data_IF_151443595516
#
_entry.id   IF_151443595516
#
_cell.length_a   1.000
_cell.length_b   1.000
_cell.length_c   1.000
_cell.angle_alpha   90.00
_cell.angle_beta   90.00
_cell.angle_gamma   90.00
#
_symmetry.space_group_name_H-M   'P 1'
#
loop_
_entity.id
_entity.type
_entity.pdbx_description
1 polymer ?
#
# COMPACT_ATOMS: atom_id res chain seq x y z
N UNK A 1 1.76 29.92 -19.91
CA UNK A 1 2.57 28.71 -20.57
C UNK A 1 1.68 27.99 -19.56
N UNK A 2 1.20 27.23 -20.94
CA UNK A 2 0.07 26.53 -20.45
C UNK A 2 0.77 25.09 -20.46
N UNK A 3 1.25 24.46 -19.22
CA UNK A 3 0.92 22.89 -19.17
C UNK A 3 0.08 22.01 -19.81
N UNK A 4 0.00 21.85 -21.16
CA UNK A 4 -0.81 20.85 -21.62
C UNK A 4 -1.09 19.62 -20.66
N UNK A 5 -2.26 18.95 -20.48
CA UNK A 5 -2.71 17.97 -19.20
C UNK A 5 -1.71 17.22 -18.78
N UNK A 6 -1.07 16.46 -17.86
CA UNK A 6 -0.52 15.96 -17.89
C UNK A 6 -1.30 14.52 -17.85
N UNK A 7 -1.10 13.50 -18.49
CA UNK A 7 -1.39 12.51 -19.40
C UNK A 7 -1.85 11.48 -18.27
N UNK A 8 -3.17 11.05 -18.45
CA UNK A 8 -3.95 9.88 -18.00
C UNK A 8 -2.91 8.91 -17.03
N UNK A 9 -3.03 8.87 -15.93
CA UNK A 9 -2.06 8.10 -15.33
C UNK A 9 -0.53 8.12 -15.03
N UNK A 10 0.20 9.49 -14.78
CA UNK A 10 1.01 10.02 -14.08
C UNK A 10 1.28 10.38 -12.68
N UNK A 11 1.87 9.87 -11.84
CA UNK A 11 2.17 10.78 -10.26
C UNK A 11 3.50 10.65 -10.22
N UNK A 12 3.53 11.71 -9.40
CA UNK A 12 4.98 12.71 -9.26
C UNK A 12 5.04 12.97 -7.88
N UNK A 13 6.20 12.90 -7.23
CA UNK A 13 6.20 13.28 -5.93
C UNK A 13 8.39 13.17 -5.89
N UNK A 14 8.16 13.98 -5.88
CA UNK A 14 9.90 14.46 -5.61
C UNK A 14 10.11 14.41 -7.16
N UNK A 15 11.90 13.46 -6.63
CA UNK A 15 12.19 12.60 -7.52
C UNK A 15 11.61 11.57 -8.40
N UNK A 16 10.83 11.01 -7.67
CA UNK A 16 9.94 9.94 -7.95
C UNK A 16 8.93 10.15 -9.19
N UNK A 17 8.92 9.10 -9.91
CA UNK A 17 8.04 9.39 -11.27
C UNK A 17 7.35 8.21 -11.82
N UNK A 18 5.69 7.67 -11.94
CA UNK A 18 5.53 6.65 -11.77
C UNK A 18 4.22 6.72 -13.00
N UNK A 19 4.65 6.09 -14.40
CA UNK A 19 3.60 6.50 -15.01
C UNK A 19 3.13 4.66 -15.62
N UNK A 20 1.73 4.90 -15.64
CA UNK A 20 0.75 3.63 -16.11
C UNK A 20 -0.22 4.67 -17.02
N UNK A 21 -0.07 2.93 -18.20
CA UNK A 21 -0.64 2.78 -19.14
C UNK A 21 -1.52 2.03 -19.44
N UNK A 22 -2.41 1.83 -20.07
CA UNK A 22 -2.73 0.62 -20.51
C UNK A 22 -2.28 -0.23 -22.00
N UNK A 23 -1.58 0.66 -22.60
CA UNK A 23 -0.78 -0.19 -23.66
C UNK A 23 1.05 0.22 -23.63
N UNK A 24 1.64 -0.81 -23.86
CA UNK A 24 2.82 -0.62 -23.74
C UNK A 24 4.09 0.40 -24.63
N UNK A 25 3.20 0.70 -25.47
CA UNK A 25 4.05 1.04 -26.57
C UNK A 25 3.96 2.54 -26.10
N UNK A 26 2.47 3.16 -25.47
CA UNK A 26 2.50 3.91 -25.52
C UNK A 26 2.72 4.36 -24.22
N UNK A 27 3.20 3.54 -22.84
CA UNK A 27 4.05 3.53 -22.13
C UNK A 27 5.56 3.78 -22.40
N UNK A 28 6.17 3.04 -23.24
CA UNK A 28 7.26 3.36 -24.07
C UNK A 28 7.67 5.02 -24.63
N UNK A 29 6.73 5.22 -24.96
CA UNK A 29 6.65 6.73 -25.85
C UNK A 29 6.57 7.76 -24.71
N UNK A 30 5.97 7.71 -24.08
CA UNK A 30 5.66 8.56 -22.74
C UNK A 30 6.97 8.30 -21.71
N UNK A 31 7.23 7.58 -21.60
CA UNK A 31 9.12 7.02 -20.62
C UNK A 31 9.70 7.78 -21.68
N UNK A 32 10.05 7.64 -22.89
CA UNK A 32 10.85 8.65 -23.59
C UNK A 32 11.18 9.82 -23.92
N UNK A 33 9.37 10.25 -24.07
CA UNK A 33 9.29 11.83 -23.43
C UNK A 33 9.65 12.69 -22.14
N UNK A 34 9.37 11.90 -21.59
CA UNK A 34 9.97 11.72 -19.94
C UNK A 34 11.87 12.52 -19.69
N UNK A 35 12.27 11.31 -20.43
CA UNK A 35 13.82 11.47 -20.69
C UNK A 35 14.21 12.90 -21.41
N UNK A 36 13.31 13.04 -22.30
CA UNK A 36 13.94 14.23 -23.38
C UNK A 36 13.72 15.38 -22.83
N UNK A 37 12.60 15.34 -21.77
CA UNK A 37 11.81 16.81 -21.45
C UNK A 37 12.99 17.05 -20.69
N UNK A 38 13.22 15.82 -19.85
CA UNK A 38 14.21 16.08 -18.76
C UNK A 38 15.73 16.61 -18.58
N UNK A 39 16.15 15.54 -20.16
CA UNK A 39 17.41 16.44 -20.74
C UNK A 39 17.41 17.96 -20.90
N UNK A 40 16.48 18.45 -21.46
CA UNK A 40 16.28 19.87 -21.36
C UNK A 40 16.58 20.78 -20.56
N UNK A 41 16.45 20.30 -19.10
CA UNK A 41 16.24 21.04 -17.91
C UNK A 41 17.68 20.55 -17.38
N UNK A 42 18.67 19.70 -18.11
CA UNK A 42 19.81 19.16 -17.78
C UNK A 42 19.54 18.25 -16.63
N UNK A 43 18.69 17.70 -16.89
CA UNK A 43 18.10 16.26 -15.59
C UNK A 43 18.53 15.19 -16.48
N UNK A 44 19.01 14.04 -15.69
CA UNK A 44 19.24 12.55 -16.39
C UNK A 44 17.94 11.33 -15.51
N UNK A 45 17.72 10.98 -16.39
CA UNK A 45 16.75 9.60 -16.05
C UNK A 45 17.80 8.50 -15.28
N UNK A 46 17.59 7.73 -14.62
CA UNK A 46 18.40 6.74 -13.83
C UNK A 46 17.34 5.30 -14.76
N UNK A 47 18.25 5.52 -15.96
CA UNK A 47 17.54 4.34 -16.60
C UNK A 47 17.75 2.82 -15.43
N UNK A 48 19.14 2.49 -15.02
CA UNK A 48 19.38 1.58 -14.34
C UNK A 48 18.49 1.28 -12.96
N UNK A 49 17.71 2.40 -12.33
CA UNK A 49 16.71 2.32 -11.34
C UNK A 49 15.37 2.46 -11.85
N UNK A 50 15.41 2.42 -13.01
CA UNK A 50 13.92 2.68 -13.66
C UNK A 50 13.26 1.33 -14.06
N UNK A 51 12.55 0.97 -13.58
CA UNK A 51 11.94 -0.07 -13.27
C UNK A 51 10.58 -0.57 -13.89
N UNK A 52 9.93 -1.28 -14.92
CA UNK A 52 8.39 -1.59 -15.06
C UNK A 52 7.63 -2.87 -14.94
N UNK A 53 6.61 -2.57 -14.68
CA UNK A 53 5.89 -4.03 -14.28
C UNK A 53 4.39 -3.57 -15.03
N UNK A 54 3.92 -5.04 -15.33
CA UNK A 54 3.16 -4.83 -16.74
C UNK A 54 1.67 -6.38 -15.94
N UNK A 55 0.78 -6.13 -15.24
CA UNK A 55 -0.64 -6.89 -15.02
C UNK A 55 -0.76 -8.16 -16.23
N UNK A 56 -0.51 -8.14 -17.11
CA UNK A 56 -0.93 -8.99 -18.29
C UNK A 56 0.41 -9.66 -18.26
N UNK A 57 0.64 -11.09 -17.75
CA UNK A 57 1.93 -12.14 -18.03
C UNK A 57 1.80 -13.03 -19.71
N UNK A 58 1.23 -12.73 -20.49
CA UNK A 58 1.53 -12.98 -21.97
C UNK A 58 1.82 -11.89 -22.70
N UNK A 59 2.38 -10.42 -22.40
CA UNK A 59 2.68 -9.72 -22.84
C UNK A 59 4.44 -9.78 -22.94
N UNK A 60 4.69 -9.70 -24.55
CA UNK A 60 6.38 -10.26 -24.67
C UNK A 60 6.71 -8.59 -25.41
N UNK A 61 8.29 -8.98 -24.97
CA UNK A 61 9.26 -8.03 -25.47
C UNK A 61 9.80 -6.95 -24.39
N UNK A 62 11.01 -6.24 -24.31
CA UNK A 62 11.23 -5.23 -23.50
C UNK A 62 10.61 -3.87 -23.91
N UNK A 63 10.91 -2.94 -22.44
CA UNK A 63 10.22 -1.68 -22.39
C UNK A 63 11.62 -0.96 -22.97
N UNK A 64 12.50 0.18 -23.94
CA UNK A 64 13.08 0.80 -24.14
C UNK A 64 14.02 2.45 -23.82
N UNK A 65 14.37 3.15 -23.14
CA UNK A 65 14.25 3.92 -23.22
C UNK A 65 15.76 4.65 -23.63
N UNK A 66 16.08 5.01 -24.76
CA UNK A 66 17.36 5.41 -25.62
C UNK A 66 18.14 4.11 -25.78
N UNK A 67 17.32 3.38 -26.21
CA UNK A 67 17.78 1.97 -26.70
C UNK A 67 18.33 1.12 -25.79
N UNK A 68 18.26 2.01 -24.27
CA UNK A 68 18.68 1.15 -23.24
C UNK A 68 17.26 0.00 -22.50
N UNK A 69 17.63 -1.36 -22.46
CA UNK A 69 16.45 -2.13 -21.91
C UNK A 69 15.81 -1.60 -20.19
N UNK A 70 14.67 -1.32 -19.74
CA UNK A 70 14.24 -1.10 -18.44
C UNK A 70 13.96 -2.66 -17.79
N UNK A 71 14.47 -2.89 -16.58
CA UNK A 71 14.15 -4.26 -15.84
C UNK A 71 12.45 -4.40 -15.64
N UNK A 72 12.06 -5.30 -16.20
CA UNK A 72 10.63 -6.04 -15.72
C UNK A 72 11.00 -6.25 -14.13
N UNK A 73 9.84 -6.03 -13.37
CA UNK A 73 10.02 -6.35 -12.17
C UNK A 73 8.86 -6.96 -11.78
N UNK A 74 8.26 -8.13 -11.24
CA UNK A 74 6.84 -8.90 -10.43
C UNK A 74 6.25 -7.67 -9.39
N UNK A 75 7.24 -7.15 -8.43
CA UNK A 75 6.85 -5.85 -7.53
C UNK A 75 7.92 -4.89 -7.93
N UNK A 76 7.10 -3.51 -7.67
CA UNK A 76 7.82 -2.48 -7.22
C UNK A 76 7.69 -1.78 -5.84
N UNK A 77 8.24 -1.01 -5.61
CA UNK A 77 7.66 -0.21 -4.70
C UNK A 77 7.87 1.20 -4.70
N UNK A 78 6.27 2.22 -4.26
CA UNK A 78 6.43 3.19 -4.82
C UNK A 78 5.57 4.37 -3.54
N UNK A 79 6.74 5.22 -3.10
CA UNK A 79 6.28 6.13 -1.92
C UNK A 79 6.02 5.03 -0.26
N UNK A 80 6.99 3.83 -0.79
CA UNK A 80 6.80 2.94 0.90
C UNK A 80 6.10 1.74 0.32
N UNK A 81 5.23 2.30 -0.79
CA UNK A 81 3.79 0.92 -0.76
C UNK A 81 4.34 0.03 -1.77
N UNK A 82 4.27 -1.50 -1.60
CA UNK A 82 4.71 -2.31 -2.34
C UNK A 82 3.51 -2.83 -3.48
N UNK A 83 3.55 -2.61 -4.87
CA UNK A 83 2.55 -2.82 -5.91
C UNK A 83 3.04 -4.20 -6.28
N UNK A 84 2.03 -5.32 -6.76
CA UNK A 84 2.40 -6.52 -7.71
C UNK A 84 1.73 -6.51 -8.88
N UNK A 85 2.10 -7.22 -9.79
CA UNK A 85 1.80 -7.53 -10.88
C UNK A 85 0.23 -8.06 -10.81
N UNK A 86 0.33 -9.14 -9.79
CA UNK A 86 -1.02 -9.76 -9.62
C UNK A 86 -2.03 -9.14 -8.56
N UNK A 87 -1.81 -7.84 -8.55
CA UNK A 87 -2.93 -7.00 -7.12
C UNK A 87 -2.49 -7.57 -6.12
N UNK A 88 -1.22 -8.86 -5.44
CA UNK A 88 -1.47 -9.21 -4.82
C UNK A 88 -1.34 -8.26 -3.30
N UNK A 89 -1.67 -7.87 -1.70
CA UNK A 89 -0.68 -7.15 -1.03
C UNK A 89 -0.29 -8.52 0.02
N UNK A 90 -0.13 -9.75 -0.15
CA UNK A 90 0.79 -10.00 0.79
C UNK A 90 2.14 -9.61 1.19
N UNK A 91 2.82 -9.29 0.27
CA UNK A 91 4.17 -8.70 0.29
C UNK A 91 3.69 -7.34 1.34
N UNK A 92 2.76 -6.36 0.71
CA UNK A 92 2.91 -5.27 1.21
C UNK A 92 2.17 -5.31 3.04
N UNK A 93 1.48 -5.95 2.68
CA UNK A 93 1.09 -6.57 4.60
C UNK A 93 2.31 -7.20 5.31
N UNK A 94 2.86 -8.30 4.52
CA UNK A 94 3.69 -8.87 5.22
C UNK A 94 4.81 -7.44 5.92
N UNK A 95 5.42 -6.67 4.64
CA UNK A 95 6.07 -5.74 5.04
C UNK A 95 5.72 -4.51 6.00
N UNK A 96 4.19 -4.65 6.46
CA UNK A 96 4.00 -3.90 7.09
C UNK A 96 3.97 -4.24 8.58
N UNK A 97 3.80 -5.54 8.37
CA UNK A 97 4.17 -6.18 10.11
C UNK A 97 5.07 -6.26 10.59
N UNK A 98 6.21 -6.45 9.16
CA UNK A 98 7.59 -6.47 10.06
C UNK A 98 8.19 -5.00 10.42
N UNK A 99 8.02 -4.08 9.68
CA UNK A 99 7.86 -2.80 10.05
C UNK A 99 7.45 -2.39 11.33
N UNK A 100 6.20 -3.01 11.55
CA UNK A 100 5.74 -2.51 12.80
C UNK A 100 6.21 -2.78 13.89
N UNK A 101 6.77 -4.45 13.98
CA UNK A 101 7.42 -5.25 14.73
C UNK A 101 8.75 -4.61 14.95
N UNK A 102 9.39 -3.82 13.68
CA UNK A 102 10.85 -3.23 13.96
C UNK A 102 11.23 -2.25 14.77
N UNK A 103 9.61 -1.09 14.58
CA UNK A 103 9.37 -0.10 15.71
C UNK A 103 9.07 -0.55 16.80
N UNK A 104 8.19 -1.66 17.68
CA UNK A 104 7.93 -1.81 18.54
C UNK A 104 9.27 -2.53 18.87
N UNK A 105 10.12 -3.09 18.58
CA UNK A 105 11.16 -4.05 19.22
C UNK A 105 11.95 -2.69 19.21
N UNK A 106 12.32 -1.34 18.87
CA UNK A 106 12.83 -0.14 19.14
C UNK A 106 12.62 0.51 20.17
N UNK A 107 10.97 0.46 20.61
CA UNK A 107 10.51 0.81 21.87
C UNK A 107 10.77 0.07 23.34
N UNK A 108 11.29 -1.40 22.92
CA UNK A 108 11.09 -2.24 24.24
C UNK A 108 11.29 -1.64 25.73
N UNK A 109 12.65 -0.92 25.70
CA UNK A 109 12.52 -0.16 26.81
C UNK A 109 11.87 0.66 27.69
N UNK A 110 10.40 1.41 26.91
CA UNK A 110 9.30 2.07 27.23
C UNK A 110 8.20 0.44 27.36
N UNK A 111 8.22 -0.10 26.30
CA UNK A 111 7.16 -0.92 26.72
C UNK A 111 7.07 -1.90 27.06
N UNK A 112 7.80 -2.61 27.47
CA UNK A 112 8.33 -3.39 28.39
C UNK A 112 8.80 -3.56 30.08
N UNK A 113 9.01 -1.90 30.10
CA UNK A 113 9.62 -1.57 31.34
C UNK A 113 8.13 -1.98 32.28
N UNK A 114 8.30 -2.51 33.67
CA UNK A 114 7.23 -2.52 33.95
C UNK A 114 6.65 -1.19 35.30
N UNK A 115 7.75 -0.23 35.45
CA UNK A 115 7.55 0.70 35.74
C UNK A 115 6.60 1.83 35.37
N UNK A 116 6.54 1.93 33.85
CA UNK A 116 5.55 2.66 32.70
C UNK A 116 4.29 1.90 33.15
N UNK A 117 3.27 3.14 33.39
CA UNK A 117 2.08 2.97 33.67
C UNK A 117 2.18 2.04 31.91
N UNK A 118 0.64 1.35 32.35
CA UNK A 118 0.22 0.68 31.42
C UNK A 118 -0.43 1.47 30.17
N UNK A 119 -1.48 2.45 30.17
CA UNK A 119 -1.89 3.81 29.63
C UNK A 119 -0.70 4.57 28.98
N UNK A 120 0.21 4.58 29.47
CA UNK A 120 1.51 5.68 28.75
C UNK A 120 1.81 4.44 27.14
N UNK A 121 2.15 2.98 27.66
CA UNK A 121 2.31 2.29 26.96
C UNK A 121 1.44 2.16 25.49
N UNK A 122 -0.13 2.17 26.01
CA UNK A 122 -1.02 2.17 25.32
C UNK A 122 -0.92 3.48 24.17
N UNK A 123 -0.72 4.76 24.81
CA UNK A 123 -0.30 6.08 24.04
C UNK A 123 0.52 5.73 22.86
N UNK A 124 2.19 4.93 23.58
CA UNK A 124 3.17 4.69 22.78
C UNK A 124 2.93 3.92 21.21
N UNK A 125 1.98 2.85 21.81
CA UNK A 125 1.48 1.81 21.12
C UNK A 125 0.56 2.80 19.64
N UNK A 126 -0.10 3.32 20.22
CA UNK A 126 -1.61 4.13 18.95
C UNK A 126 -0.35 5.00 18.29
N UNK A 127 0.41 5.35 18.79
CA UNK A 127 0.75 7.23 18.37
C UNK A 127 2.28 6.72 17.57
N UNK A 128 2.99 5.46 17.62
CA UNK A 128 4.02 5.16 16.77
C UNK A 128 4.30 3.63 16.37
N UNK A 129 3.53 2.61 16.74
CA UNK A 129 3.24 1.39 16.23
C UNK A 129 2.39 1.10 15.13
N UNK A 130 1.79 1.50 15.76
CA UNK A 130 0.09 1.45 15.03
C UNK A 130 0.28 2.12 13.34
N UNK A 131 0.40 3.26 13.88
CA UNK A 131 0.15 3.89 12.11
C UNK A 131 1.49 3.54 11.40
N UNK A 132 2.66 2.61 11.52
CA UNK A 132 3.42 1.95 10.94
C UNK A 132 2.77 0.78 10.35
N UNK A 133 1.98 -0.06 10.88
CA UNK A 133 1.06 -1.14 10.69
C UNK A 133 0.20 -0.74 9.36
N UNK A 134 -0.96 0.67 9.58
CA UNK A 134 -1.68 0.98 8.79
C UNK A 134 -1.41 1.97 7.94
N UNK A 135 0.37 1.97 7.85
CA UNK A 135 -0.03 2.76 6.68
C UNK A 135 -0.61 2.47 5.17
N UNK A 136 -0.79 3.25 4.38
CA UNK A 136 -1.22 2.99 3.09
C UNK A 136 -2.66 2.11 3.31
N UNK A 137 -3.11 1.66 4.13
CA UNK A 137 -4.09 0.97 4.10
C UNK A 137 -5.21 0.98 4.06
N UNK A 138 -5.59 2.05 3.87
CA UNK A 138 -6.93 3.11 3.18
C UNK A 138 -6.88 2.34 1.57
N UNK A 139 -6.25 1.98 0.98
CA UNK A 139 -6.81 1.60 -0.35
C UNK A 139 -6.61 0.28 -0.72
N UNK A 140 -6.21 -0.64 0.70
CA UNK A 140 -6.07 -2.17 0.71
C UNK A 140 -7.95 -2.61 0.93
N UNK A 141 -8.19 -3.61 0.03
CA UNK A 141 -9.21 -4.47 -0.11
C UNK A 141 -9.36 -4.92 1.11
N UNK A 142 -10.21 -5.01 2.28
CA UNK A 142 -10.54 -5.34 4.01
C UNK A 142 -10.89 -6.49 3.79
N UNK A 143 -9.99 -7.48 3.33
CA UNK A 143 -10.13 -9.21 3.45
C UNK A 143 -9.98 -9.64 4.72
N UNK A 144 -10.67 -10.67 4.90
CA UNK A 144 -10.52 -11.69 6.51
C UNK A 144 -9.33 -11.98 6.93
N UNK A 145 -8.32 -12.28 5.98
CA UNK A 145 -6.63 -12.67 5.76
C UNK A 145 -6.04 -11.23 6.03
N UNK A 146 -6.16 -10.57 5.76
CA UNK A 146 -5.73 -9.24 6.07
C UNK A 146 -6.12 -8.54 7.39
N UNK A 147 -7.03 -9.01 8.02
CA UNK A 147 -7.37 -8.35 9.16
C UNK A 147 -7.09 -9.17 10.24
N UNK A 148 -7.16 -10.72 10.12
CA UNK A 148 -6.79 -11.25 10.48
C UNK A 148 -5.27 -11.41 11.06
N UNK A 149 -4.28 -11.47 10.06
CA UNK A 149 -3.04 -10.70 10.28
C UNK A 149 -2.25 -10.07 10.83
N UNK A 150 -3.26 -8.74 10.63
CA UNK A 150 -2.36 -7.23 11.69
C UNK A 150 -3.07 -7.60 13.21
N UNK A 151 -4.32 -8.22 13.29
CA UNK A 151 -5.23 -8.46 14.66
C UNK A 151 -3.86 -9.75 15.25
N UNK A 152 -3.63 -10.71 14.97
CA UNK A 152 -2.74 -11.33 15.32
C UNK A 152 -1.17 -10.43 15.84
N UNK A 153 -0.54 -9.50 14.92
CA UNK A 153 0.25 -9.14 15.28
C UNK A 153 -0.11 -7.91 16.52
N UNK A 154 -0.91 -7.02 16.16
CA UNK A 154 -1.52 -6.17 17.46
C UNK A 154 -1.66 -7.15 18.61
N UNK A 155 -1.71 -8.08 18.50
CA UNK A 155 -2.35 -9.07 20.12
C UNK A 155 -0.98 -9.25 20.88
N UNK A 156 -0.41 -9.80 19.72
CA UNK A 156 1.00 -10.37 19.98
C UNK A 156 2.14 -9.14 20.82
N UNK A 157 1.35 -7.98 20.32
CA UNK A 157 2.49 -6.88 20.72
C UNK A 157 2.27 -6.17 21.93
N UNK A 158 0.57 -6.01 22.25
CA UNK A 158 0.04 -5.87 23.70
C UNK A 158 0.21 -6.95 24.61
N UNK A 159 0.14 -7.83 24.47
CA UNK A 159 0.25 -9.30 25.32
C UNK A 159 1.84 -9.07 25.85
N UNK A 160 3.07 -9.40 24.86
CA UNK A 160 3.86 -8.66 24.78
C UNK A 160 4.72 -7.73 26.59
N UNK A 161 4.07 -6.34 26.05
CA UNK A 161 4.22 -5.54 26.55
C UNK A 161 3.35 -5.51 28.16
N UNK A 162 2.22 -6.21 27.83
CA UNK A 162 1.81 -6.70 29.45
C UNK A 162 2.36 -7.81 30.05
N UNK A 163 3.53 -8.34 29.49
CA UNK A 163 3.85 -9.74 29.99
C UNK A 163 3.18 -10.61 30.26
N UNK A 164 2.18 -10.82 29.55
CA UNK A 164 1.13 -11.60 29.22
C UNK A 164 1.81 -12.61 27.90
N UNK A 165 1.76 -13.68 28.73
CA UNK A 165 1.82 -15.31 27.87
C UNK A 165 0.71 -16.11 27.26
N UNK A 166 0.81 -16.89 26.56
CA UNK A 166 -0.44 -17.55 26.58
C UNK A 166 -0.77 -18.58 27.22
N UNK A 167 -0.57 -18.84 27.89
CA UNK A 167 -0.90 -19.85 29.59
C UNK A 167 -1.34 -19.17 30.57
N UNK A 168 -1.67 -17.89 30.24
CA UNK A 168 -2.42 -16.97 31.22
C UNK A 168 -3.76 -16.94 30.58
N UNK A 169 -4.59 -17.86 29.62
CA UNK A 169 -5.55 -17.79 28.82
C UNK A 169 -6.31 -16.44 28.65
N UNK A 170 -6.12 -15.58 29.24
CA UNK A 170 -6.49 -14.05 28.60
C UNK A 170 -7.38 -13.96 27.46
N UNK A 171 -8.09 -13.21 26.63
CA UNK A 171 -9.02 -13.00 25.56
C UNK A 171 -8.52 -12.06 25.06
N UNK A 172 -8.53 -12.09 23.96
CA UNK A 172 -7.56 -10.91 23.15
C UNK A 172 -8.68 -9.57 23.11
N UNK A 173 -9.96 -9.48 23.43
CA UNK A 173 -11.08 -8.26 23.62
C UNK A 173 -10.64 -7.77 25.21
N UNK A 174 -10.08 -8.75 26.35
CA UNK A 174 -9.55 -8.42 27.87
C UNK A 174 -8.24 -7.55 27.49
N UNK A 175 -7.79 -8.03 26.76
CA UNK A 175 -6.00 -7.19 26.48
C UNK A 175 -6.60 -6.24 25.61
N UNK A 176 -7.44 -5.94 24.57
CA UNK A 176 -7.58 -4.82 24.05
C UNK A 176 -8.12 -3.63 24.86
N UNK A 177 -9.20 -4.26 25.98
CA UNK A 177 -9.63 -3.03 26.79
C UNK A 177 -8.77 -2.56 27.53
N UNK A 178 -7.88 -3.73 28.20
CA UNK A 178 -6.86 -3.07 29.48
C UNK A 178 -6.06 -2.34 28.85
N UNK A 179 -5.52 -2.16 27.38
CA UNK A 179 -4.80 -0.96 26.65
C UNK A 179 -5.75 0.37 26.49
N UNK A 180 -7.14 -0.01 26.72
CA UNK A 180 -7.83 0.87 25.85
C UNK A 180 -7.51 0.80 24.21
N UNK A 181 -7.68 0.23 23.88
CA UNK A 181 -7.02 -0.06 22.16
C UNK A 181 -8.24 -0.27 21.64
N UNK A 182 -9.18 0.48 20.56
CA UNK A 182 -9.55 -0.11 19.66
C UNK A 182 -9.77 -1.22 18.56
N UNK A 183 -9.85 -2.09 17.88
CA UNK A 183 -9.68 -3.23 17.04
C UNK A 183 -8.50 -2.49 16.21
N UNK A 184 -7.45 -2.66 15.30
CA UNK A 184 -6.77 -2.54 14.22
C UNK A 184 -7.98 -2.65 12.77
N UNK A 185 -8.78 -4.13 13.14
CA UNK A 185 -9.82 -3.34 11.92
C UNK A 185 -10.53 -2.91 11.65
N UNK A 186 -11.45 -1.96 13.04
CA UNK A 186 -11.98 -1.15 13.16
C UNK A 186 -11.33 0.07 12.62
N UNK A 187 -9.91 0.24 13.15
CA UNK A 187 -9.02 1.08 13.13
C UNK A 187 -8.75 1.33 11.10
N UNK A 188 -8.67 0.09 10.72
CA UNK A 188 -8.18 0.15 8.91
C UNK A 188 -9.88 0.60 8.44
N UNK A 189 -10.79 0.29 8.50
CA UNK A 189 -12.36 0.66 8.29
C UNK A 189 -12.45 2.25 8.52
N UNK A 190 -12.39 2.72 9.96
CA UNK A 190 -12.11 3.78 10.18
C UNK A 190 -11.43 4.87 8.70
N UNK A 191 -10.10 4.30 8.51
CA UNK A 191 -9.38 4.83 7.87
C UNK A 191 -9.59 5.00 6.65
N UNK A 192 -10.06 3.57 5.87
CA UNK A 192 -10.83 3.69 5.08
C UNK A 192 -11.97 4.82 4.47
N UNK A 193 -12.82 4.90 5.68
CA UNK A 193 -14.22 5.59 5.25
C UNK A 193 -13.51 7.16 5.57
N UNK A 194 -12.31 7.15 6.47
CA UNK A 194 -12.16 8.51 6.40
C UNK A 194 -11.69 9.17 4.54
N UNK A 195 -10.74 8.12 3.92
CA UNK A 195 -10.10 8.59 2.48
C UNK A 195 -11.44 8.45 1.77
N UNK A 196 -12.09 7.34 1.85
CA UNK A 196 -13.85 7.86 0.93
C UNK A 196 -14.11 9.10 1.16
N UNK A 197 -14.30 9.31 2.17
CA UNK A 197 -15.45 10.51 2.50
C UNK A 197 -14.44 12.10 2.17
N UNK A 198 -12.71 11.78 1.99
CA UNK A 198 -12.12 12.78 1.41
C UNK A 198 -12.33 13.12 -0.33
N UNK A 199 -12.02 11.73 -0.43
CA UNK A 199 -12.37 11.34 -2.08
C UNK A 199 -13.71 11.84 -2.83
N UNK A 200 -14.74 11.88 -1.92
CA UNK A 200 -16.42 12.18 -1.96
C UNK A 200 -16.58 13.71 -2.25
N UNK A 201 -15.24 14.65 -1.45
CA UNK A 201 -15.25 16.10 -1.22
C UNK A 201 -14.32 16.64 -2.27
N UNK A 202 -13.11 16.29 -2.91
CA UNK A 202 -12.30 16.97 -3.94
C UNK A 202 -12.83 16.56 -5.24
N UNK A 203 -12.89 17.66 -5.75
CA UNK A 203 -13.20 18.06 -7.00
C UNK A 203 -13.03 16.63 -8.53
N UNK A 204 -14.22 16.32 -9.55
CA UNK A 204 -14.05 15.68 -10.26
C UNK A 204 -12.59 15.65 -11.08
N UNK A 205 -11.97 17.16 -11.10
CA UNK A 205 -10.76 16.34 -12.03
C UNK A 205 -9.34 16.03 -11.19
N UNK A 206 -9.60 15.69 -9.94
CA UNK A 206 -8.63 14.96 -9.17
C UNK A 206 -8.66 13.56 -9.56
N UNK A 207 -7.45 13.17 -9.59
CA UNK A 207 -6.80 11.90 -9.66
C UNK A 207 -7.92 11.01 -9.10
N UNK A 208 -7.85 10.93 -7.29
CA UNK A 208 -8.80 10.17 -6.80
C UNK A 208 -9.96 9.79 -7.18
N UNK A 209 -10.67 10.92 -7.63
CA UNK A 209 -12.17 11.33 -8.15
C UNK A 209 -11.87 10.38 -9.73
N UNK A 210 -11.51 10.49 -10.01
CA UNK A 210 -11.19 10.03 -11.46
C UNK A 210 -11.33 8.52 -11.14
N UNK A 211 -10.26 8.17 -10.63
CA UNK A 211 -9.98 6.71 -9.88
C UNK A 211 -11.40 6.27 -9.21
N UNK A 212 -11.90 6.80 -8.51
CA UNK A 212 -13.36 6.40 -7.85
C UNK A 212 -14.32 5.70 -9.24
N UNK A 213 -14.34 6.70 -9.84
CA UNK A 213 -15.26 6.43 -11.29
C UNK A 213 -14.72 5.97 -12.09
N UNK A 214 -13.55 5.22 -12.47
CA UNK A 214 -13.25 3.81 -13.57
C UNK A 214 -14.22 2.97 -13.14
N UNK A 215 -14.66 2.61 -14.34
CA UNK A 215 -16.03 1.46 -14.54
C UNK A 215 -14.14 0.44 -15.43
N UNK A 216 -14.64 -0.47 -14.42
CA UNK A 216 -13.77 -1.59 -14.97
C UNK A 216 -14.73 -2.51 -15.59
N UNK A 217 -14.36 -3.10 -16.93
CA UNK A 217 -14.94 -4.17 -17.73
C UNK A 217 -15.08 -5.15 -16.85
N UNK A 218 -15.97 -5.93 -16.19
CA UNK A 218 -16.56 -7.29 -15.87
C UNK A 218 -16.15 -8.16 -16.66
N UNK A 219 -14.54 -8.67 -17.16
CA UNK A 219 -14.32 -10.08 -17.79
C UNK A 219 -14.68 -11.33 -16.58
N UNK A 220 -15.93 -11.07 -16.59
CA UNK A 220 -16.28 -12.58 -16.03
C UNK A 220 -16.14 -13.40 -17.36
N UNK A 221 -15.96 -15.07 -16.70
CA UNK A 221 -16.46 -15.54 -18.10
C UNK A 221 -17.96 -15.99 -18.18
N UNK A 222 -18.25 -15.66 -19.26
CA UNK A 222 -19.81 -15.61 -20.00
C UNK A 222 -19.40 -17.02 -20.28
N UNK A 223 -19.71 -18.30 -19.43
CA UNK A 223 -20.61 -19.90 -20.10
C UNK A 223 -20.21 -20.88 -19.79
N UNK A 224 -20.86 -20.91 -18.57
CA UNK A 224 -21.20 -22.57 -17.83
C UNK A 224 -22.59 -22.04 -17.17
N UNK A 225 -23.83 -22.00 -17.93
CA UNK A 225 -25.33 -22.38 -17.12
C UNK A 225 -26.21 -22.29 -18.19
N UNK A 226 -25.92 -23.01 -19.64
CA UNK A 226 -26.93 -23.38 -20.89
C UNK A 226 -26.69 -24.84 -20.53
N UNK A 227 -26.63 -25.71 -20.15
CA UNK A 227 -27.09 -27.27 -20.49
C UNK A 227 -27.30 -28.07 -19.42
N UNK A 228 -28.83 -27.75 -19.15
CA UNK A 228 -29.69 -28.90 -18.56
C UNK A 228 -31.27 -29.16 -18.86
N UNK A 229 -31.24 -29.32 -19.93
CA UNK A 229 -32.75 -29.72 -20.34
C UNK A 229 -33.04 -31.21 -20.40
#
# INVERSE_FOLDING_TARGET
>A
MQLHAISKGTLLYADDVMLACEDKAELERQAQEWCDRLALFGLKLNVKKTEYLTTDVNEHGSIKINGTELSRVTSFKYLGSTVRFDGSLKLEVNARVSAAWSKWRSLTGVLCDKTIPEYLKSKVYRAVVRPVATYGAECWPVTKEIESRLSVMETKMLRWTAGVTRLDRVRNETMRQRFGVASIADKLREARLRWYGHVLRVNDDTVCKIGLNLEVPENGPEDARNNVG
#
